data_IF_013394021570
#
_entry.id   IF_013394021570
#
_cell.length_a   1.000
_cell.length_b   1.000
_cell.length_c   1.000
_cell.angle_alpha   90.00
_cell.angle_beta   90.00
_cell.angle_gamma   90.00
#
_symmetry.space_group_name_H-M   'P 1'
#
loop_
_entity.id
_entity.type
_entity.pdbx_description
1 polymer ?
#
# COMPACT_ATOMS: atom_id res chain seq x y z
N UNK A 1 23.88 -0.16 9.64
CA UNK A 1 22.86 -0.06 8.23
C UNK A 1 21.95 -0.80 8.34
N UNK A 2 20.82 -0.06 8.32
CA UNK A 2 19.26 -0.79 9.04
C UNK A 2 19.03 -1.88 7.38
N UNK A 3 19.14 -2.80 7.37
CA UNK A 3 18.55 -3.68 6.44
C UNK A 3 17.00 -3.50 6.13
N UNK A 4 16.69 -3.05 5.27
CA UNK A 4 14.92 -3.35 4.89
C UNK A 4 14.64 -4.24 4.43
N UNK A 5 13.55 -4.52 5.61
CA UNK A 5 13.41 -5.80 5.45
C UNK A 5 11.84 -5.89 4.79
N UNK A 6 11.48 -4.32 4.49
CA UNK A 6 10.28 -4.64 4.11
C UNK A 6 9.80 -4.51 2.55
N UNK A 7 9.42 -5.25 1.91
CA UNK A 7 9.21 -4.85 0.38
C UNK A 7 7.87 -4.72 0.10
N UNK A 8 7.32 -3.76 -0.76
CA UNK A 8 5.98 -3.37 -1.49
C UNK A 8 6.03 -3.55 -2.68
N UNK A 9 5.62 -4.72 -3.27
CA UNK A 9 5.26 -4.75 -5.16
C UNK A 9 4.15 -4.23 -5.32
N UNK A 10 4.13 -3.08 -6.18
CA UNK A 10 3.08 -2.65 -7.14
C UNK A 10 3.01 -3.01 -8.60
N UNK A 11 1.97 -2.53 -9.16
CA UNK A 11 1.85 -2.66 -10.39
C UNK A 11 2.48 -1.77 -11.10
N UNK A 12 1.89 -0.19 -11.28
CA UNK A 12 2.92 1.15 -11.57
C UNK A 12 3.81 1.97 -10.80
N UNK A 13 4.15 2.74 -11.69
CA UNK A 13 4.86 4.03 -10.85
C UNK A 13 4.21 4.65 -10.22
N UNK A 14 3.18 4.96 -10.68
CA UNK A 14 1.99 5.72 -9.96
C UNK A 14 1.36 5.52 -8.61
N UNK A 15 1.20 4.31 -8.65
CA UNK A 15 1.16 3.59 -7.01
C UNK A 15 2.23 3.60 -6.78
N UNK A 16 3.22 3.67 -7.09
CA UNK A 16 4.81 3.89 -6.03
C UNK A 16 4.53 5.06 -5.60
N UNK A 17 3.81 5.95 -6.60
CA UNK A 17 4.46 7.61 -6.11
C UNK A 17 3.41 7.67 -4.94
N UNK A 18 1.95 7.10 -5.09
CA UNK A 18 1.15 7.08 -4.24
C UNK A 18 1.48 6.62 -2.77
N UNK A 19 1.81 5.31 -2.63
CA UNK A 19 2.82 4.77 -1.26
C UNK A 19 3.73 5.37 -0.62
N UNK A 20 4.64 5.92 -1.45
CA UNK A 20 5.64 6.69 -0.85
C UNK A 20 5.24 8.44 -0.42
N UNK A 21 3.93 8.79 -0.90
CA UNK A 21 3.14 9.80 -0.43
C UNK A 21 2.42 9.47 1.12
N UNK A 22 1.99 8.35 1.21
CA UNK A 22 1.72 8.06 2.14
C UNK A 22 2.43 7.09 3.92
N UNK A 23 3.72 6.34 3.05
CA UNK A 23 4.39 5.42 4.01
C UNK A 23 5.28 6.56 4.60
N UNK A 24 5.70 6.19 6.06
CA UNK A 24 6.59 7.18 6.89
C UNK A 24 7.80 6.23 7.82
N UNK A 25 7.72 5.09 7.09
CA UNK A 25 9.20 4.36 7.32
C UNK A 25 10.13 3.89 5.99
N UNK A 26 11.24 3.76 6.31
CA UNK A 26 11.88 3.07 4.88
C UNK A 26 11.60 1.71 4.18
N UNK A 27 11.02 1.78 3.33
CA UNK A 27 10.37 0.04 2.56
C UNK A 27 10.68 0.42 1.15
N UNK A 28 11.59 -0.65 0.55
CA UNK A 28 11.35 -0.98 -0.42
C UNK A 28 9.94 -1.23 -1.38
N UNK A 29 9.90 -0.33 -2.79
CA UNK A 29 8.98 -0.58 -3.42
C UNK A 29 9.37 -0.78 -4.86
N UNK A 30 9.09 -1.94 -5.25
CA UNK A 30 9.65 -2.04 -6.29
C UNK A 30 8.02 -1.99 -7.36
N UNK A 31 8.42 -1.91 -8.89
CA UNK A 31 7.04 -2.03 -9.68
C UNK A 31 7.09 -3.23 -10.75
N UNK A 32 5.91 -3.93 -11.07
CA UNK A 32 6.13 -5.01 -11.64
C UNK A 32 6.11 -4.51 -13.23
N UNK A 33 5.72 -3.20 -13.26
CA UNK A 33 5.91 -2.38 -14.65
C UNK A 33 5.03 -3.10 -15.71
N UNK A 34 3.48 -3.51 -15.22
CA UNK A 34 2.09 -4.20 -16.05
C UNK A 34 2.72 -5.70 -15.97
N UNK A 35 2.13 -6.07 -17.35
CA UNK A 35 2.66 -7.85 -18.09
C UNK A 35 3.97 -7.91 -18.17
N UNK A 36 5.06 -8.07 -16.84
CA UNK A 36 5.89 -8.52 -16.53
C UNK A 36 5.92 -9.74 -17.52
N UNK A 37 7.56 -10.14 -18.05
CA UNK A 37 7.33 -11.61 -18.47
C UNK A 37 7.94 -12.57 -17.77
N UNK A 38 7.40 -13.98 -17.46
CA UNK A 38 8.12 -14.96 -16.54
C UNK A 38 9.11 -14.84 -16.29
N UNK A 39 10.48 -14.52 -17.02
CA UNK A 39 11.56 -14.46 -16.76
C UNK A 39 12.37 -13.75 -16.16
N UNK A 40 11.22 -12.33 -16.39
CA UNK A 40 11.71 -11.07 -15.21
C UNK A 40 11.18 -11.29 -13.37
N UNK A 41 10.03 -11.93 -13.74
CA UNK A 41 9.31 -12.68 -11.87
C UNK A 41 10.70 -13.47 -11.49
N UNK A 42 10.99 -13.99 -12.37
CA UNK A 42 11.81 -15.25 -11.62
C UNK A 42 13.40 -14.56 -10.79
N UNK A 43 13.73 -13.78 -12.01
CA UNK A 43 14.68 -12.58 -11.15
C UNK A 43 14.14 -11.64 -9.92
N UNK A 44 13.45 -11.36 -10.25
CA UNK A 44 12.72 -10.64 -8.99
C UNK A 44 12.38 -10.88 -7.95
N UNK A 45 11.94 -12.36 -8.03
CA UNK A 45 11.56 -13.43 -6.40
C UNK A 45 12.83 -13.72 -6.38
N UNK A 46 13.99 -14.26 -6.76
CA UNK A 46 14.84 -14.65 -5.88
C UNK A 46 15.89 -13.38 -5.31
N UNK A 47 15.55 -12.33 -5.58
CA UNK A 47 16.26 -10.87 -4.85
C UNK A 47 14.92 -10.39 -3.46
N UNK A 48 13.98 -11.46 -3.72
CA UNK A 48 13.16 -10.90 -2.78
C UNK A 48 12.99 -12.04 -1.43
N UNK A 49 13.72 -13.24 -1.56
CA UNK A 49 14.11 -14.19 -0.76
C UNK A 49 14.47 -13.51 0.73
N UNK A 50 14.11 -14.05 2.06
CA UNK A 50 14.00 -13.16 3.30
C UNK A 50 13.25 -11.93 3.66
N UNK A 51 12.98 -11.82 2.86
CA UNK A 51 12.19 -10.30 2.67
C UNK A 51 10.82 -10.28 3.22
N UNK A 52 10.19 -9.45 3.94
CA UNK A 52 8.73 -9.24 4.20
C UNK A 52 8.28 -8.52 3.27
N UNK A 53 7.46 -9.52 2.33
CA UNK A 53 6.70 -9.49 0.70
C UNK A 53 5.36 -8.85 0.93
N UNK A 54 4.95 -8.07 0.40
CA UNK A 54 3.56 -6.94 0.03
C UNK A 54 3.61 -6.66 -0.73
N UNK A 55 2.08 -7.22 -1.41
CA UNK A 55 1.22 -7.18 -2.71
C UNK A 55 0.64 -6.17 -2.46
N UNK A 56 0.55 -5.04 -3.01
CA UNK A 56 -0.41 -4.14 -3.36
C UNK A 56 -0.65 -3.57 -4.83
N UNK A 57 -1.26 -5.10 -5.53
CA UNK A 57 -1.70 -4.82 -7.07
C UNK A 57 -3.06 -3.84 -6.99
N UNK A 58 -3.38 -3.77 -8.07
CA UNK A 58 -4.78 -3.31 -8.59
C UNK A 58 -6.20 -4.14 -8.72
N UNK A 59 -7.34 -3.76 -8.35
CA UNK A 59 -8.05 -5.11 -8.08
C UNK A 59 -9.38 -5.54 -9.45
N UNK A 60 -8.07 -5.45 -10.21
CA UNK A 60 -8.67 -5.63 -11.54
C UNK A 60 -8.15 -7.23 -11.86
N UNK A 61 -7.97 -7.72 -13.67
CA UNK A 61 -7.91 -8.82 -13.84
C UNK A 61 -6.11 -9.02 -13.75
N UNK A 62 -5.61 -8.22 -14.25
CA UNK A 62 -4.29 -8.30 -14.22
C UNK A 62 -3.67 -8.22 -13.02
N UNK A 63 -3.94 -7.60 -11.68
CA UNK A 63 -3.88 -7.36 -10.67
C UNK A 63 -4.30 -8.71 -10.19
N UNK A 64 -5.31 -9.31 -10.28
CA UNK A 64 -5.11 -11.16 -10.15
C UNK A 64 -4.41 -12.04 -10.32
N UNK A 65 -4.17 -11.52 -11.55
CA UNK A 65 -2.70 -12.47 -11.80
C UNK A 65 -1.46 -12.80 -11.57
N UNK A 66 -0.99 -10.66 -11.25
CA UNK A 66 -0.03 -10.89 -10.54
C UNK A 66 0.06 -11.40 -9.16
N UNK A 67 -1.06 -11.11 -8.45
CA UNK A 67 -1.85 -12.06 -6.85
C UNK A 67 -1.28 -13.68 -7.31
N UNK A 68 -1.92 -14.41 -8.09
CA UNK A 68 -1.65 -15.66 -8.48
C UNK A 68 -0.12 -16.07 -8.67
N UNK A 69 0.86 -15.31 -9.24
CA UNK A 69 2.23 -15.45 -9.42
C UNK A 69 2.88 -15.78 -8.38
N UNK A 70 2.46 -14.56 -7.38
CA UNK A 70 3.22 -14.33 -5.92
C UNK A 70 2.61 -15.22 -4.78
N UNK A 71 1.29 -16.05 -5.22
CA UNK A 71 0.80 -16.97 -4.20
C UNK A 71 1.49 -18.17 -4.45
N UNK A 72 1.60 -18.27 -6.02
CA UNK A 72 3.05 -19.67 -6.33
C UNK A 72 4.13 -20.06 -6.37
N UNK A 73 4.59 -18.92 -6.44
CA UNK A 73 6.52 -18.73 -6.52
C UNK A 73 6.93 -18.25 -4.90
N UNK A 74 6.03 -17.42 -4.13
CA UNK A 74 6.36 -16.44 -2.30
C UNK A 74 5.17 -16.98 -2.24
N UNK A 75 5.11 -17.77 -1.54
CA UNK A 75 3.88 -18.05 -0.91
C UNK A 75 4.07 -17.45 0.37
N UNK A 76 5.08 -17.33 1.06
CA UNK A 76 5.22 -16.53 2.37
C UNK A 76 4.83 -14.75 2.08
N UNK A 77 4.40 -14.21 1.08
CA UNK A 77 4.03 -12.94 0.51
C UNK A 77 2.77 -12.75 1.30
N UNK A 78 2.62 -11.13 1.91
CA UNK A 78 1.11 -10.98 2.22
C UNK A 78 0.94 -9.96 0.79
N UNK A 79 -1.00 -10.55 0.58
CA UNK A 79 -1.54 -9.51 -0.08
C UNK A 79 -2.39 -8.43 0.50
N UNK A 80 -1.86 -7.24 0.26
CA UNK A 80 -3.24 -6.18 0.54
C UNK A 80 -3.98 -5.74 -0.31
N UNK A 81 -5.25 -5.85 0.01
CA UNK A 81 -5.90 -5.74 -0.80
C UNK A 81 -6.80 -4.24 -0.48
N UNK A 82 -6.96 -3.06 -1.65
CA UNK A 82 -7.99 -2.16 -1.92
C UNK A 82 -9.08 -2.38 -1.84
N UNK A 83 -10.44 -1.54 -1.57
CA UNK A 83 -11.76 -1.15 -1.93
C UNK A 83 -11.41 -1.34 -3.91
N UNK A 84 -12.63 -2.21 -4.06
CA UNK A 84 -12.97 -2.36 -5.49
C UNK A 84 -13.20 -1.38 -6.28
N UNK A 85 -14.01 -0.22 -5.07
CA UNK A 85 -14.67 0.94 -5.65
C UNK A 85 -13.66 1.90 -6.04
N UNK A 86 -12.16 1.66 -6.00
CA UNK A 86 -11.50 2.65 -6.54
C UNK A 86 -10.72 1.87 -7.86
N UNK A 87 -10.93 0.75 -7.81
CA UNK A 87 -10.05 0.09 -9.10
C UNK A 87 -8.90 -0.05 -8.82
N UNK A 88 -8.20 1.20 -8.76
CA UNK A 88 -6.41 1.33 -9.18
C UNK A 88 -6.02 2.00 -7.42
N UNK A 89 -5.00 1.24 -7.37
CA UNK A 89 -3.63 1.66 -5.87
C UNK A 89 -3.62 3.40 -6.23
N UNK A 90 -3.52 3.96 -7.30
CA UNK A 90 -3.29 5.28 -7.77
C UNK A 90 -4.40 6.22 -7.53
N UNK A 91 -5.74 5.44 -7.53
CA UNK A 91 -6.79 6.14 -7.28
C UNK A 91 -7.76 6.73 -6.25
N UNK A 92 -6.83 5.67 -5.20
CA UNK A 92 -7.18 5.21 -3.50
C UNK A 92 -6.85 7.03 -2.97
N UNK A 93 -8.00 7.24 -2.19
CA UNK A 93 -7.56 8.66 -1.37
C UNK A 93 -6.55 8.25 -0.45
N UNK A 94 -5.40 9.33 -0.09
CA UNK A 94 -4.12 9.12 0.55
C UNK A 94 -4.61 8.64 2.39
N UNK A 95 -5.80 9.14 2.80
CA UNK A 95 -6.30 8.39 4.85
C UNK A 95 -6.29 7.09 4.23
N UNK A 96 -7.33 6.57 2.93
CA UNK A 96 -7.89 5.15 2.91
C UNK A 96 -6.69 4.15 2.96
N UNK A 97 -5.28 4.59 1.49
CA UNK A 97 -4.42 3.84 1.44
C UNK A 97 -3.49 3.95 2.96
N UNK A 98 -3.74 5.08 3.68
CA UNK A 98 -2.65 5.10 5.00
C UNK A 98 -3.29 4.09 6.18
N UNK A 99 -4.53 4.19 6.24
CA UNK A 99 -5.33 3.59 6.86
C UNK A 99 -5.06 1.86 6.41
N UNK A 100 -5.23 1.29 5.60
CA UNK A 100 -5.04 0.26 4.71
C UNK A 100 -3.57 -0.38 4.74
N UNK A 101 -2.61 -0.14 4.58
CA UNK A 101 -0.92 -0.18 4.99
C UNK A 101 -0.57 -0.09 6.55
N UNK A 102 -1.50 0.87 7.37
CA UNK A 102 -0.89 0.58 8.94
C UNK A 102 -2.09 -0.62 9.92
N UNK A 103 -2.43 -1.57 8.47
CA UNK A 103 -3.05 -2.79 9.26
C UNK A 103 -2.54 -3.64 9.22
N UNK A 104 -1.53 -3.29 8.32
CA UNK A 104 0.22 -4.32 8.17
C UNK A 104 0.93 -4.20 8.54
N UNK A 105 0.71 -2.76 9.53
CA UNK A 105 1.92 -2.58 10.35
C UNK A 105 3.02 -2.19 10.08
N UNK A 106 2.57 -1.56 8.67
CA UNK A 106 3.51 -0.36 8.28
C UNK A 106 3.48 1.06 8.93
N UNK A 107 4.44 2.14 8.81
CA UNK A 107 4.31 3.29 9.88
C UNK A 107 3.56 4.17 8.55
N UNK A 108 2.62 4.98 9.14
CA UNK A 108 1.88 6.07 7.76
C UNK A 108 2.17 7.52 8.79
N UNK A 109 2.54 7.89 7.63
CA UNK A 109 2.47 9.57 7.65
C UNK A 109 1.05 10.03 8.45
N UNK A 110 0.94 10.63 9.56
CA UNK A 110 -0.33 11.22 9.97
C UNK A 110 -0.59 12.33 9.41
N UNK A 111 -1.95 12.18 9.06
CA UNK A 111 -2.31 13.61 7.76
C UNK A 111 -3.13 14.69 8.76
N UNK A 112 -2.32 15.59 8.74
CA UNK A 112 -2.68 17.16 9.88
C UNK A 112 -4.24 17.27 9.19
N UNK A 113 -5.26 16.95 10.34
CA UNK A 113 -6.44 17.39 9.97
C UNK A 113 -6.61 19.06 9.93
N UNK A 114 -6.59 19.25 8.51
CA UNK A 114 -7.12 20.76 8.93
C UNK A 114 -8.55 20.52 9.61
N UNK A 115 -8.40 20.75 10.92
CA UNK A 115 -10.04 21.30 11.71
C UNK A 115 -10.55 22.53 10.40
N UNK A 116 -11.23 22.24 10.10
CA UNK A 116 -12.47 23.30 9.66
C UNK A 116 -12.59 24.18 10.60
N UNK A 117 -12.35 24.88 11.29
CA UNK A 117 -13.00 25.90 12.46
C UNK A 117 -14.27 25.05 12.58
N UNK A 118 -14.54 24.14 13.90
CA UNK A 118 -15.42 24.16 14.36
C UNK A 118 -15.94 25.52 14.85
N UNK A 119 -16.62 26.20 15.32
CA UNK A 119 -17.03 27.52 16.10
C UNK A 119 -17.50 26.71 17.08
N UNK A 120 -16.73 26.46 18.34
CA UNK A 120 -16.78 26.10 19.27
C UNK A 120 -17.70 27.46 20.27
N UNK A 121 -19.28 27.40 20.18
CA UNK A 121 -20.34 28.40 20.45
C UNK A 121 -21.08 27.85 20.62
N UNK A 122 -21.93 26.56 21.31
CA UNK A 122 -23.17 26.25 21.74
C UNK A 122 -23.11 25.04 22.78
N UNK A 123 -21.97 25.80 23.72
CA UNK A 123 -22.22 24.57 25.48
C UNK A 123 -23.13 25.78 26.16
N UNK A 124 -24.43 25.78 25.61
CA UNK A 124 -25.04 26.52 26.59
C UNK A 124 -25.77 25.27 27.57
N UNK A 125 -25.25 25.53 28.93
CA UNK A 125 -24.79 25.14 29.96
C UNK A 125 -26.67 24.58 30.10
N UNK A 126 -27.12 23.33 30.14
CA UNK A 126 -28.13 23.40 31.21
C UNK A 126 -28.11 23.72 32.84
N UNK A 127 -28.54 23.99 33.66
CA UNK A 127 -28.60 24.28 34.42
C UNK A 127 -29.25 25.51 35.27
N UNK A 128 -30.44 24.71 36.12
CA UNK A 128 -31.25 26.31 36.56
C UNK A 128 -31.80 26.70 35.82
#
# INVERSE_FOLDING_TARGET
MAILNKVIIVEGKSDKKKVQQVIAEPVNIICTHGTMSIDKLDDMIETLYGKQVYILADSDDEGEKIRKWFKRYLSESEHIYVDKTYCEVARCPKNYLAHVLSKYGFNVKKEKKLIPNLSSERLVLVNE
#
